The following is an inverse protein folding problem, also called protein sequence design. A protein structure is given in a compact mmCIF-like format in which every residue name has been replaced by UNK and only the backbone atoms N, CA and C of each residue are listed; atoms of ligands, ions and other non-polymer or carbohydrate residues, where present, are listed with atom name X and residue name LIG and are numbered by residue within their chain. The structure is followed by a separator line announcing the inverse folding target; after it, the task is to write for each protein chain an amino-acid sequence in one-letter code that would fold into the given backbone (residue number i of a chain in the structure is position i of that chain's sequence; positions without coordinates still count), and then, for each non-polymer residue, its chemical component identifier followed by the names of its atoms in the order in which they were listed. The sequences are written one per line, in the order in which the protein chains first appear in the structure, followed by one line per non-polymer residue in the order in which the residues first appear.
data_IF_560708730894
#
_entry.id   IF_560708730894
#
_cell.length_a   1.000
_cell.length_b   1.000
_cell.length_c   1.000
_cell.angle_alpha   90.00
_cell.angle_beta   90.00
_cell.angle_gamma   90.00
#
_symmetry.space_group_name_H-M   'P 1'
#
loop_
_entity.id
_entity.type
_entity.pdbx_description
1 polymer ?
#
# COMPACT_ATOMS: atom_id res chain seq x y z
N UNK A 1 14.52 33.28 -0.15
CA UNK A 1 15.41 33.13 -1.05
C UNK A 1 15.09 31.61 -2.24
N UNK A 2 15.64 32.05 -3.61
CA UNK A 2 15.39 30.65 -4.58
C UNK A 2 16.03 29.12 -4.25
N UNK A 3 15.26 28.58 -4.09
CA UNK A 3 16.14 27.15 -4.29
C UNK A 3 15.24 26.26 -5.47
N UNK A 4 14.50 26.69 -6.24
CA UNK A 4 13.52 26.04 -7.42
C UNK A 4 14.59 24.80 -7.96
N UNK A 5 15.87 24.68 -8.31
CA UNK A 5 16.73 23.92 -8.92
C UNK A 5 16.52 22.35 -7.83
N UNK A 6 16.85 22.79 -7.13
CA UNK A 6 17.05 21.41 -5.52
C UNK A 6 15.60 20.48 -5.95
N UNK A 7 14.17 21.20 -5.56
CA UNK A 7 12.97 20.41 -5.55
C UNK A 7 12.74 19.89 -7.18
N UNK A 8 13.16 20.61 -7.91
CA UNK A 8 12.78 19.83 -9.38
C UNK A 8 13.80 18.15 -9.14
N UNK A 9 14.89 18.44 -9.08
CA UNK A 9 15.40 17.18 -8.92
C UNK A 9 15.11 16.06 -8.11
N UNK A 10 14.85 16.39 -6.74
CA UNK A 10 13.99 15.70 -5.48
C UNK A 10 12.71 14.82 -6.44
N UNK A 11 12.18 15.74 -7.24
CA UNK A 11 10.68 15.18 -7.52
C UNK A 11 11.36 14.06 -8.89
N UNK A 12 12.40 14.25 -9.62
CA UNK A 12 12.72 13.45 -10.99
C UNK A 12 13.12 12.25 -10.39
N UNK A 13 14.00 12.53 -9.12
CA UNK A 13 14.48 11.06 -8.70
C UNK A 13 13.34 10.03 -8.08
N UNK A 14 13.00 10.92 -7.25
CA UNK A 14 11.33 10.34 -7.11
C UNK A 14 10.55 9.64 -8.35
N UNK A 15 10.42 10.17 -9.00
CA UNK A 15 9.52 9.34 -10.17
C UNK A 15 10.46 8.42 -10.67
N UNK A 16 11.58 8.25 -11.17
CA UNK A 16 12.82 7.49 -11.54
C UNK A 16 12.28 6.11 -11.02
N UNK A 17 12.36 6.48 -9.33
CA UNK A 17 12.84 5.47 -8.30
C UNK A 17 11.30 4.33 -8.95
N UNK A 18 10.04 5.37 -8.56
CA UNK A 18 9.27 4.56 -8.63
C UNK A 18 8.56 4.08 -9.72
N UNK A 19 9.27 4.46 -10.96
CA UNK A 19 8.90 3.91 -12.46
C UNK A 19 9.51 2.75 -12.56
N UNK A 20 10.51 2.37 -12.00
CA UNK A 20 11.19 1.17 -11.31
C UNK A 20 10.02 0.19 -11.18
N UNK A 21 9.30 -0.22 -10.10
CA UNK A 21 7.96 -0.54 -10.18
C UNK A 21 7.52 -1.27 -11.09
N UNK A 22 7.13 0.22 -11.58
CA UNK A 22 6.02 -0.06 -12.85
C UNK A 22 6.58 -0.58 -13.96
N UNK A 23 7.72 -0.29 -14.46
CA UNK A 23 8.83 -1.05 -15.43
C UNK A 23 9.19 -2.34 -15.00
N UNK A 24 9.56 -2.75 -13.67
CA UNK A 24 9.06 -4.51 -13.27
C UNK A 24 7.95 -5.29 -13.66
N UNK A 25 6.71 -4.25 -13.11
CA UNK A 25 5.41 -5.11 -13.82
C UNK A 25 5.27 -5.43 -15.04
N UNK A 26 5.35 -4.22 -15.70
CA UNK A 26 5.83 -4.18 -17.38
C UNK A 26 6.27 -4.96 -17.81
N UNK A 27 7.61 -5.20 -17.56
CA UNK A 27 8.52 -6.08 -17.95
C UNK A 27 8.01 -7.47 -18.01
N UNK A 28 7.48 -7.95 -16.43
CA UNK A 28 6.99 -9.02 -16.34
C UNK A 28 5.50 -9.37 -16.70
N UNK A 29 4.61 -8.71 -17.44
CA UNK A 29 3.39 -8.63 -18.23
C UNK A 29 3.74 -8.60 -19.39
N UNK A 30 4.56 -8.12 -20.24
CA UNK A 30 5.21 -8.45 -21.55
C UNK A 30 5.68 -9.89 -21.84
N UNK A 31 6.69 -10.48 -20.91
CA UNK A 31 7.39 -11.70 -21.16
C UNK A 31 7.09 -12.89 -20.30
N UNK A 32 5.58 -12.87 -19.74
CA UNK A 32 5.42 -13.67 -18.58
C UNK A 32 5.22 -14.95 -19.39
N UNK A 33 4.69 -15.11 -20.94
CA UNK A 33 4.04 -16.03 -21.39
C UNK A 33 5.34 -16.87 -22.29
N UNK A 34 6.32 -16.44 -22.08
CA UNK A 34 7.90 -16.95 -22.12
C UNK A 34 8.60 -17.63 -21.32
N UNK A 35 8.49 -17.16 -19.65
CA UNK A 35 9.15 -16.99 -18.78
C UNK A 35 9.22 -18.22 -17.77
N UNK A 36 10.07 -19.16 -17.62
CA UNK A 36 9.89 -20.33 -16.91
C UNK A 36 9.74 -19.45 -15.69
N UNK A 37 9.23 -20.23 -14.45
CA UNK A 37 8.96 -20.70 -13.25
C UNK A 37 9.98 -19.85 -12.19
N UNK A 38 11.44 -20.18 -12.55
CA UNK A 38 12.41 -19.40 -11.72
C UNK A 38 12.24 -17.76 -11.77
N UNK A 39 11.75 -16.89 -13.42
CA UNK A 39 11.52 -15.84 -13.48
C UNK A 39 10.46 -15.09 -12.57
N UNK A 40 9.32 -16.17 -12.79
CA UNK A 40 8.02 -16.20 -11.94
C UNK A 40 8.54 -15.50 -10.39
N UNK A 41 9.39 -16.40 -9.44
CA UNK A 41 9.87 -16.53 -8.61
C UNK A 41 11.23 -15.56 -8.10
N UNK A 42 11.50 -14.94 -9.15
CA UNK A 42 12.87 -13.57 -9.03
C UNK A 42 11.59 -12.46 -8.97
N UNK A 43 10.56 -12.24 -9.77
CA UNK A 43 9.84 -10.66 -10.03
C UNK A 43 9.06 -11.18 -8.84
N UNK A 44 8.20 -12.38 -8.40
CA UNK A 44 7.90 -12.30 -6.75
C UNK A 44 8.66 -11.88 -5.78
N UNK A 45 9.79 -11.99 -6.00
CA UNK A 45 10.87 -11.86 -4.94
C UNK A 45 11.15 -10.27 -4.56
N UNK A 46 11.20 -9.47 -5.99
CA UNK A 46 11.70 -8.44 -6.18
C UNK A 46 10.19 -7.35 -5.82
N UNK A 47 9.18 -7.74 -5.98
CA UNK A 47 7.88 -7.25 -5.66
C UNK A 47 7.63 -7.47 -4.23
N UNK A 48 7.97 -8.80 -3.65
CA UNK A 48 7.96 -9.15 -1.43
C UNK A 48 8.79 -8.17 -1.29
N UNK A 49 10.05 -7.91 -1.53
CA UNK A 49 11.15 -7.08 -1.21
C UNK A 49 10.62 -5.50 -1.23
N UNK A 50 10.01 -4.40 -2.32
CA UNK A 50 9.48 -3.82 -1.79
C UNK A 50 8.05 -3.53 -1.08
N UNK A 51 6.99 -4.93 -1.09
CA UNK A 51 6.03 -4.41 -0.05
C UNK A 51 6.79 -4.45 1.31
N UNK A 52 7.57 -5.31 1.74
CA UNK A 52 8.44 -6.02 2.64
C UNK A 52 8.85 -3.91 3.37
N UNK A 53 9.58 -3.53 2.71
CA UNK A 53 10.19 -2.36 2.71
C UNK A 53 8.82 -1.33 3.20
N UNK A 54 7.92 -1.18 2.59
CA UNK A 54 6.81 -0.57 2.81
C UNK A 54 6.18 -0.98 4.08
N UNK A 55 5.76 -2.03 4.49
CA UNK A 55 4.98 -3.10 5.25
C UNK A 55 5.59 -2.75 7.15
N UNK A 56 7.09 -2.90 6.88
CA UNK A 56 8.36 -2.18 8.11
C UNK A 56 7.87 -0.96 8.62
N UNK A 57 8.66 -0.20 7.36
CA UNK A 57 8.15 1.16 8.19
C UNK A 57 6.83 1.59 8.49
N UNK A 58 5.79 1.39 7.88
CA UNK A 58 4.40 1.31 8.54
C UNK A 58 4.09 0.25 10.09
N UNK A 59 4.79 -0.69 9.79
CA UNK A 59 5.00 -1.04 11.07
C UNK A 59 5.68 -0.55 12.36
N UNK A 60 6.64 0.03 12.25
CA UNK A 60 7.79 0.37 13.13
C UNK A 60 7.24 1.91 13.63
N UNK A 61 6.39 2.57 12.32
CA UNK A 61 5.97 3.69 13.14
C UNK A 61 4.52 3.39 14.09
N UNK A 62 3.78 2.66 13.56
CA UNK A 62 2.59 2.05 14.59
C UNK A 62 3.02 1.95 16.06
N UNK A 63 4.61 0.88 16.00
CA UNK A 63 4.81 0.31 17.29
C UNK A 63 5.49 1.71 17.87
N UNK A 64 6.23 2.99 17.21
CA UNK A 64 7.09 3.63 17.95
C UNK A 64 5.66 4.71 18.65
N UNK A 65 4.20 5.16 17.86
CA UNK A 65 3.19 6.07 18.15
C UNK A 65 2.81 4.98 19.20
N UNK A 66 2.60 3.74 19.39
CA UNK A 66 1.49 3.34 20.31
C UNK A 66 2.33 3.19 21.70
N UNK A 67 3.92 3.28 21.49
CA UNK A 67 4.77 3.33 22.67
C UNK A 67 5.16 4.52 23.46
N UNK A 68 4.66 5.62 22.42
CA UNK A 68 4.57 7.01 23.20
C UNK A 68 3.53 7.21 23.95
N UNK A 69 2.31 6.56 23.46
CA UNK A 69 1.07 7.26 24.26
C UNK A 69 0.39 6.30 25.14
N UNK A 70 0.68 5.23 24.88
CA UNK A 70 -0.09 4.21 26.09
C UNK A 70 0.83 3.14 26.49
N UNK A 71 1.82 3.25 26.48
CA UNK A 71 2.99 2.10 27.59
C UNK A 71 3.58 2.41 28.75
N UNK A 72 2.73 2.42 29.51
CA UNK A 72 3.21 2.71 31.20
C UNK A 72 4.64 1.45 31.12
N UNK A 73 6.08 1.62 31.90
CA UNK A 73 7.26 0.95 31.97
C UNK A 73 6.40 -0.71 32.20
N UNK A 74 5.86 -1.01 33.49
CA UNK A 74 5.11 -1.78 34.32
C UNK A 74 4.58 -3.13 33.69
N UNK A 75 4.34 -3.49 32.62
CA UNK A 75 3.14 -4.23 32.28
C UNK A 75 3.93 -5.43 31.47
N UNK A 76 3.65 -6.90 32.07
CA UNK A 76 3.26 -8.05 30.61
C UNK A 76 2.90 -8.32 29.17
N UNK A 77 2.18 -7.03 29.30
CA UNK A 77 1.50 -7.74 27.88
C UNK A 77 2.85 -6.83 26.76
N UNK A 78 3.38 -6.00 27.37
CA UNK A 78 4.63 -4.99 26.83
C UNK A 78 5.58 -6.34 26.01
N UNK A 79 5.86 -7.52 26.96
CA UNK A 79 6.94 -8.32 26.16
C UNK A 79 5.93 -9.00 24.89
N UNK A 80 4.61 -9.03 24.55
CA UNK A 80 4.13 -9.84 23.40
C UNK A 80 3.93 -8.57 22.32
N UNK A 81 3.78 -7.28 22.78
CA UNK A 81 4.16 -6.13 21.40
C UNK A 81 5.68 -6.01 21.55
N UNK A 82 6.50 -6.15 22.51
CA UNK A 82 8.05 -6.11 22.23
C UNK A 82 8.32 -7.21 21.01
N UNK A 83 7.93 -8.38 21.22
CA UNK A 83 8.21 -9.36 19.92
C UNK A 83 8.21 -8.84 18.46
N UNK A 84 9.47 -7.89 18.22
CA UNK A 84 9.80 -7.45 16.47
C UNK A 84 9.87 -8.64 15.80
N UNK A 85 9.67 -9.83 15.97
CA UNK A 85 9.51 -11.24 15.43
C UNK A 85 8.39 -11.83 14.75
N UNK A 86 7.04 -11.09 15.85
CA UNK A 86 5.67 -11.50 15.55
C UNK A 86 4.95 -10.16 14.12
N UNK A 87 5.71 -8.79 14.89
CA UNK A 87 5.22 -8.12 14.00
C UNK A 87 5.44 -8.10 12.20
N UNK A 88 7.03 -8.33 12.82
CA UNK A 88 8.09 -8.73 11.24
C UNK A 88 7.20 -9.82 10.46
N UNK A 89 7.13 -11.46 11.49
CA UNK A 89 6.37 -11.93 10.70
C UNK A 89 4.74 -12.08 10.06
N UNK A 90 4.12 -11.03 10.76
CA UNK A 90 2.88 -10.78 10.01
C UNK A 90 3.23 -9.65 9.26
N UNK A 91 4.30 -9.29 8.63
CA UNK A 91 4.20 -7.64 7.79
C UNK A 91 4.62 -9.05 6.45
N UNK A 92 5.16 -9.81 6.93
CA UNK A 92 5.89 -10.82 5.88
C UNK A 92 5.29 -11.46 5.84
N UNK A 93 3.93 -12.35 5.81
CA UNK A 93 2.69 -12.67 5.52
C UNK A 93 1.98 -11.98 4.42
N UNK A 94 1.37 -10.97 5.38
CA UNK A 94 0.69 -9.88 4.61
C UNK A 94 1.86 -9.65 3.49
N UNK A 95 2.90 -9.32 2.95
CA UNK A 95 3.60 -8.92 1.73
C UNK A 95 3.39 -9.91 1.02
N UNK A 96 4.00 -11.16 1.04
CA UNK A 96 4.20 -12.32 0.36
C UNK A 96 2.05 -12.43 -0.55
N UNK A 97 1.47 -12.51 0.59
CA UNK A 97 -0.14 -12.26 -0.18
C UNK A 97 -0.09 -11.25 -0.94
N UNK A 98 0.14 -10.33 -0.59
CA UNK A 98 0.02 -8.84 -1.23
C UNK A 98 0.54 -8.80 -2.77
N UNK A 99 1.95 -9.65 -2.97
CA UNK A 99 2.76 -9.88 -3.56
C UNK A 99 2.30 -10.61 -4.36
N UNK A 100 1.85 -11.90 -4.46
CA UNK A 100 0.91 -12.90 -5.16
C UNK A 100 -0.28 -12.25 -6.40
N UNK A 101 -0.97 -11.66 -5.12
CA UNK A 101 -2.19 -10.60 -5.84
C UNK A 101 -1.72 -9.88 -7.10
N UNK A 102 -0.69 -9.38 -6.62
CA UNK A 102 -0.26 -8.07 -7.62
C UNK A 102 0.56 -8.38 -9.06
N UNK A 103 1.43 -9.65 -9.21
CA UNK A 103 1.87 -10.70 -9.44
C UNK A 103 1.07 -11.33 -10.28
N UNK A 104 -0.32 -11.87 -10.13
CA UNK A 104 -1.31 -12.56 -10.63
C UNK A 104 -2.29 -10.95 -11.30
N UNK A 105 -2.35 -9.95 -10.83
CA UNK A 105 -3.53 -9.17 -10.98
C UNK A 105 -2.73 -8.46 -12.27
N UNK A 106 -1.49 -8.12 -12.35
CA UNK A 106 -0.91 -7.33 -13.25
C UNK A 106 -0.82 -8.45 -14.84
N UNK A 107 -1.02 -10.03 -14.99
CA UNK A 107 -1.23 -10.57 -15.70
C UNK A 107 -2.89 -9.83 -16.27
N UNK A 108 -3.43 -9.54 -15.89
CA UNK A 108 -5.11 -9.48 -16.65
C UNK A 108 -5.40 -8.09 -16.58
N UNK A 109 -4.36 -7.15 -16.60
CA UNK A 109 -4.44 -5.78 -16.58
C UNK A 109 -5.14 -5.27 -18.27
N UNK A 110 -6.19 -4.38 -18.44
CA UNK A 110 -5.84 -4.19 -19.50
C UNK A 110 -5.26 -2.95 -20.19
N UNK A 111 -5.26 -2.60 -21.59
CA UNK A 111 -4.29 -1.55 -21.57
C UNK A 111 -4.15 0.05 -20.95
N UNK A 112 -5.65 0.41 -20.51
CA UNK A 112 -5.86 1.60 -19.70
C UNK A 112 -5.46 1.33 -18.92
N UNK A 113 -5.86 0.64 -17.70
CA UNK A 113 -5.32 0.25 -16.18
C UNK A 113 -3.62 0.12 -16.44
N UNK A 114 -2.93 0.02 -17.12
CA UNK A 114 -1.65 0.36 -17.23
C UNK A 114 -1.37 2.07 -17.35
N UNK A 115 -2.19 2.99 -18.12
CA UNK A 115 -2.08 4.29 -18.06
C UNK A 115 -2.24 4.79 -17.13
N UNK A 116 -2.72 4.02 -16.25
CA UNK A 116 -3.34 4.65 -14.67
C UNK A 116 -2.72 4.54 -13.80
N UNK A 117 -2.07 3.27 -13.85
CA UNK A 117 -0.95 3.02 -12.64
C UNK A 117 0.35 4.16 -12.96
N UNK A 118 0.44 4.55 -13.80
CA UNK A 118 1.43 5.65 -14.19
C UNK A 118 1.10 6.99 -13.99
N UNK A 119 -0.67 7.15 -14.10
CA UNK A 119 -0.55 8.51 -13.92
C UNK A 119 -0.55 8.36 -12.47
N UNK A 120 -1.45 7.61 -11.68
CA UNK A 120 -1.10 7.53 -10.35
C UNK A 120 0.14 7.53 -9.71
N UNK A 121 1.47 6.89 -9.89
CA UNK A 121 3.20 7.34 -9.78
C UNK A 121 2.85 8.92 -9.89
N UNK A 122 2.55 9.48 -11.03
CA UNK A 122 3.14 10.94 -10.84
C UNK A 122 2.08 11.67 -9.84
N UNK A 123 0.87 11.45 -10.07
CA UNK A 123 -0.01 11.83 -8.98
C UNK A 123 0.88 11.60 -7.20
N UNK A 124 1.24 10.24 -6.84
CA UNK A 124 2.11 10.15 -5.75
C UNK A 124 3.38 10.65 -5.65
N UNK A 125 4.06 10.89 -6.66
CA UNK A 125 5.09 11.88 -6.59
C UNK A 125 5.37 13.42 -6.41
N UNK A 126 3.95 13.66 -6.85
CA UNK A 126 3.61 15.17 -6.53
C UNK A 126 2.46 15.33 -5.24
N UNK A 127 2.20 14.17 -4.70
CA UNK A 127 1.36 14.38 -3.59
C UNK A 127 2.03 14.25 -2.41
N UNK A 128 3.21 13.24 -2.31
CA UNK A 128 4.35 12.88 -0.79
C UNK A 128 4.58 14.74 -0.52
N UNK A 129 5.39 15.59 -1.06
CA UNK A 129 6.01 16.20 -0.75
C UNK A 129 4.63 17.39 -0.57
N UNK A 130 3.64 17.56 -1.10
CA UNK A 130 2.38 18.52 -0.35
C UNK A 130 1.65 18.28 1.02
N UNK A 131 1.89 16.92 1.22
CA UNK A 131 1.14 16.10 2.59
C UNK A 131 2.37 16.22 3.42
N UNK A 132 3.67 16.49 3.24
CA UNK A 132 4.87 16.56 4.53
C UNK A 132 4.99 18.11 4.50
N UNK A 133 4.37 19.04 3.83
CA UNK A 133 4.77 20.36 3.61
C UNK A 133 3.57 20.90 4.64
N UNK A 134 2.18 20.35 4.42
CA UNK A 134 1.02 20.30 4.94
C UNK A 134 1.11 19.94 6.83
N UNK A 135 1.97 18.76 7.10
CA UNK A 135 2.57 17.84 8.31
C UNK A 135 3.23 19.19 9.22
N UNK A 136 4.23 19.79 8.34
CA UNK A 136 5.12 20.79 9.19
C UNK A 136 4.90 21.24 10.47
N UNK A 137 3.73 21.46 10.73
CA UNK A 137 3.58 22.27 11.86
C UNK A 137 2.60 21.30 13.13
N UNK A 138 2.60 20.17 12.83
CA UNK A 138 1.45 19.20 13.34
C UNK A 138 2.40 17.66 13.67
N UNK A 139 2.91 17.78 12.94
CA UNK A 139 3.84 16.24 13.60
C UNK A 139 5.72 16.27 13.30
N UNK A 140 5.94 15.50 14.26
CA UNK A 140 7.33 15.77 14.55
C UNK A 140 8.31 15.68 13.35
N UNK A 141 9.20 16.29 13.58
CA UNK A 141 10.40 15.94 11.80
C UNK A 141 10.73 14.54 10.80
N UNK A 142 10.85 13.47 12.57
CA UNK A 142 11.49 12.06 12.14
C UNK A 142 10.45 11.36 11.37
N UNK A 143 9.07 11.80 11.95
CA UNK A 143 7.65 10.97 12.04
C UNK A 143 6.95 11.76 10.29
N UNK A 144 7.20 12.89 9.76
CA UNK A 144 6.58 13.94 9.21
C UNK A 144 6.65 13.28 7.57
N UNK A 145 7.65 12.70 6.87
CA UNK A 145 7.86 11.93 5.41
C UNK A 145 7.55 10.55 5.90
N UNK A 146 7.50 10.00 6.94
CA UNK A 146 6.46 8.88 6.82
C UNK A 146 5.34 8.57 6.85
N UNK A 147 4.79 9.51 7.55
CA UNK A 147 3.17 9.66 7.71
C UNK A 147 2.54 10.41 6.81
N UNK A 148 3.64 10.89 5.90
CA UNK A 148 3.21 11.80 4.53
C UNK A 148 3.24 10.73 3.48
N UNK A 149 3.82 9.43 3.34
CA UNK A 149 3.90 8.88 2.37
C UNK A 149 3.00 7.67 2.73
N UNK A 150 2.62 7.56 4.02
CA UNK A 150 1.22 6.98 3.97
C UNK A 150 0.22 7.57 3.84
N UNK A 151 -0.57 8.49 3.90
CA UNK A 151 -1.33 9.44 3.34
C UNK A 151 -1.60 9.45 2.31
N UNK A 152 -0.03 9.51 1.66
CA UNK A 152 -0.18 9.46 -0.03
C UNK A 152 -1.19 8.30 -0.40
N UNK A 153 -0.32 7.17 0.09
CA UNK A 153 -0.53 5.72 0.10
C UNK A 153 -2.27 5.78 -0.09
N UNK A 154 -2.75 6.04 1.18
CA UNK A 154 -4.25 5.57 1.48
C UNK A 154 -4.87 6.42 0.36
N UNK A 155 -4.42 7.89 0.09
CA UNK A 155 -5.25 7.95 -1.54
C UNK A 155 -5.11 7.59 -2.47
N UNK A 156 -3.73 7.32 -3.22
CA UNK A 156 -4.05 6.40 -4.02
C UNK A 156 -4.62 5.06 -4.25
N UNK A 157 -4.27 4.36 -3.27
CA UNK A 157 -5.00 3.33 -3.05
C UNK A 157 -6.91 3.67 -3.23
N UNK A 158 -7.46 4.66 -2.98
CA UNK A 158 -8.67 5.04 -3.08
C UNK A 158 -9.10 5.39 -4.37
N UNK A 159 -8.10 6.14 -4.68
CA UNK A 159 -8.23 6.71 -6.47
C UNK A 159 -8.40 5.25 -7.20
N UNK A 160 -7.37 4.18 -7.38
CA UNK A 160 -7.13 3.42 -7.84
C UNK A 160 -8.31 2.48 -7.86
N UNK A 161 -8.96 2.08 -6.57
CA UNK A 161 -9.50 0.91 -6.27
C UNK A 161 -10.50 1.74 -6.29
N UNK A 162 -11.17 2.94 -6.50
CA UNK A 162 -12.89 3.47 -7.24
C UNK A 162 -12.59 3.47 -8.63
N UNK A 163 -11.49 3.40 -9.11
CA UNK A 163 -11.55 3.44 -10.78
C UNK A 163 -11.60 1.71 -11.10
N UNK A 164 -10.88 0.80 -10.73
CA UNK A 164 -11.42 -0.13 -10.66
C UNK A 164 -12.97 -0.79 -10.27
N UNK A 165 -12.82 -0.05 -9.35
CA UNK A 165 -14.53 -0.58 -8.87
C UNK A 165 -15.62 -0.23 -10.35
N UNK A 166 -15.32 1.16 -10.96
CA UNK A 166 -16.16 2.29 -12.38
C UNK A 166 -15.89 1.33 -13.45
N UNK A 167 -14.65 0.96 -13.30
CA UNK A 167 -14.54 0.28 -15.13
C UNK A 167 -15.08 -1.26 -14.88
N UNK A 168 -15.17 -1.61 -13.74
CA UNK A 168 -15.89 -3.29 -13.72
C UNK A 168 -17.58 -3.25 -13.65
N UNK A 169 -17.95 -1.75 -13.21
CA UNK A 169 -18.90 -1.72 -13.35
C UNK A 169 -19.89 -0.99 -14.19
N UNK A 170 -18.88 -0.28 -14.78
CA UNK A 170 -20.14 0.56 -16.30
C UNK A 170 -19.51 0.01 -17.61
N UNK A 171 -18.28 -0.76 -17.58
CA UNK A 171 -17.55 -0.92 -18.65
C UNK A 171 -17.02 -2.55 -18.48
N UNK A 172 -17.62 -3.32 -18.33
CA UNK A 172 -17.40 -5.05 -18.39
C UNK A 172 -16.72 -5.29 -19.70
N UNK A 173 -15.74 -6.09 -20.05
CA UNK A 173 -15.47 -6.49 -20.84
C UNK A 173 -15.82 -7.65 -21.47
N UNK A 174 -16.66 -8.66 -20.35
CA UNK A 174 -17.72 -9.65 -20.84
C UNK A 174 -19.03 -9.40 -20.79
N UNK A 175 -20.08 -10.06 -21.51
CA UNK A 175 -21.13 -9.75 -21.20
C UNK A 175 -22.00 -10.99 -20.65
N UNK A 176 -22.31 -11.46 -19.53
CA UNK A 176 -22.52 -12.44 -19.00
C UNK A 176 -24.45 -12.30 -18.83
N UNK A 177 -24.93 -11.32 -18.84
CA UNK A 177 -26.47 -10.98 -18.82
C UNK A 177 -27.16 -12.29 -19.54
N UNK A 178 -27.99 -12.53 -18.14
CA UNK A 178 -28.87 -13.78 -18.21
C UNK A 178 -27.85 -15.31 -18.52
N UNK A 179 -27.31 -15.38 -17.95
CA UNK A 179 -26.34 -16.70 -17.77
C UNK A 179 -25.89 -16.74 -16.92
N UNK A 180 -26.00 -18.52 -16.29
CA UNK A 180 -26.24 -18.37 -14.53
C UNK A 180 -24.68 -18.66 -14.57
N UNK A 181 -24.35 -18.63 -13.11
CA UNK A 181 -23.16 -18.38 -12.57
C UNK A 181 -22.17 -19.79 -12.54
N UNK A 182 -22.64 -21.27 -13.11
CA UNK A 182 -22.06 -22.21 -13.19
C UNK A 182 -21.47 -21.94 -14.92
N UNK A 183 -22.08 -21.55 -15.74
CA UNK A 183 -21.66 -21.29 -16.88
C UNK A 183 -20.49 -20.54 -16.87
N UNK A 184 -20.67 -19.51 -16.70
CA UNK A 184 -19.87 -18.01 -16.50
C UNK A 184 -18.20 -18.49 -15.83
N UNK A 185 -18.37 -19.62 -14.57
CA UNK A 185 -16.97 -19.90 -14.06
C UNK A 185 -16.52 -21.77 -15.18
N UNK A 186 -17.52 -22.31 -16.06
CA UNK A 186 -17.03 -23.01 -17.21
C UNK A 186 -16.67 -22.60 -18.11
N UNK A 187 -17.28 -21.75 -19.01
CA UNK A 187 -17.11 -21.38 -20.55
C UNK A 187 -16.51 -19.60 -20.33
N UNK A 188 -16.16 -18.94 -19.41
CA UNK A 188 -16.50 -17.40 -19.44
C UNK A 188 -15.12 -17.17 -19.38
N UNK A 189 -13.80 -18.07 -18.69
CA UNK A 189 -12.78 -17.81 -18.32
C UNK A 189 -12.01 -18.33 -19.59
N UNK A 190 -10.57 -17.40 -20.23
CA UNK A 190 -10.01 -17.45 -20.96
C UNK A 190 -8.50 -17.48 -20.08
N UNK A 191 -8.15 -18.47 -20.31
CA UNK A 191 -6.87 -18.96 -19.53
C UNK A 191 -5.38 -18.42 -19.73
N UNK A 192 -5.06 -17.67 -18.92
CA UNK A 192 -3.81 -17.04 -19.64
C UNK A 192 -2.72 -18.14 -20.24
N UNK A 193 -1.86 -17.67 -20.88
CA UNK A 193 -0.89 -18.56 -21.32
C UNK A 193 0.36 -18.72 -20.89
N UNK A 194 0.86 -19.10 -19.93
CA UNK A 194 1.82 -18.78 -19.09
C UNK A 194 2.50 -20.25 -18.86
N UNK A 195 3.70 -20.28 -19.08
CA UNK A 195 4.40 -21.23 -19.55
C UNK A 195 5.14 -21.71 -17.49
N UNK A 196 4.64 -20.87 -16.31
CA UNK A 196 5.21 -21.74 -14.89
C UNK A 196 3.46 -22.28 -14.42
N UNK A 197 3.70 -23.75 -14.56
CA UNK A 197 2.32 -23.99 -14.11
C UNK A 197 1.20 -23.71 -12.87
N UNK A 198 1.75 -22.93 -11.61
CA UNK A 198 1.57 -22.40 -10.16
C UNK A 198 1.01 -21.54 -10.43
N UNK A 199 1.43 -20.33 -11.05
CA UNK A 199 1.32 -19.22 -11.78
C UNK A 199 -0.08 -19.31 -12.62
N UNK A 200 0.11 -20.07 -13.24
CA UNK A 200 -1.23 -20.29 -14.33
C UNK A 200 -2.45 -21.24 -13.66
N UNK A 201 -1.60 -21.15 -12.65
CA UNK A 201 -3.68 -22.16 -11.42
C UNK A 201 -3.63 -20.85 -11.29
N UNK A 202 -2.98 -20.03 -10.06
CA UNK A 202 -2.86 -19.44 -9.25
C UNK A 202 -4.16 -18.04 -10.22
N UNK A 203 -3.22 -17.84 -11.12
CA UNK A 203 -4.27 -16.83 -12.43
C UNK A 203 -5.19 -17.39 -12.91
N UNK A 204 -5.81 -18.37 -13.23
CA UNK A 204 -6.57 -19.25 -13.21
C UNK A 204 -7.97 -18.77 -12.29
N UNK A 205 -7.83 -19.09 -11.01
CA UNK A 205 -8.08 -19.23 -9.77
C UNK A 205 -8.66 -17.25 -9.86
N UNK A 206 -7.45 -16.49 -10.15
CA UNK A 206 -8.00 -14.70 -10.39
C UNK A 206 -9.11 -14.49 -11.04
N UNK A 207 -8.84 -14.93 -12.74
CA UNK A 207 -9.79 -14.21 -13.81
C UNK A 207 -10.85 -14.80 -13.34
N UNK A 208 -11.34 -16.48 -12.97
CA UNK A 208 -12.50 -17.17 -12.55
C UNK A 208 -13.17 -15.81 -11.59
N UNK A 209 -12.59 -15.85 -10.48
CA UNK A 209 -13.28 -14.57 -9.29
C UNK A 209 -13.26 -13.51 -10.15
N UNK A 210 -12.66 -12.73 -11.46
CA UNK A 210 -13.08 -11.32 -11.66
C UNK A 210 -14.36 -11.97 -12.85
N UNK A 211 -14.62 -12.82 -13.42
CA UNK A 211 -15.64 -13.62 -14.41
C UNK A 211 -17.04 -13.29 -13.56
N UNK A 212 -16.98 -13.53 -12.35
CA UNK A 212 -17.85 -13.92 -11.04
C UNK A 212 -18.04 -12.94 -10.89
N UNK A 213 -17.70 -11.62 -10.43
CA UNK A 213 -17.47 -9.89 -10.01
C UNK A 213 -18.40 -9.82 -11.15
N UNK A 214 -17.98 -9.68 -12.52
CA UNK A 214 -18.42 -9.13 -14.04
C UNK A 214 -20.16 -9.53 -13.65
N UNK A 215 -20.36 -10.92 -13.34
CA UNK A 215 -21.46 -11.40 -13.57
C UNK A 215 -22.43 -11.36 -12.63
N UNK A 216 -21.89 -10.82 -11.36
CA UNK A 216 -22.18 -10.63 -10.22
C UNK A 216 -23.16 -9.34 -10.50
N UNK A 217 -22.18 -8.31 -10.72
CA UNK A 217 -22.48 -6.96 -11.12
C UNK A 217 -23.69 -6.77 -12.57
N UNK A 218 -23.64 -8.07 -13.39
CA UNK A 218 -24.69 -7.71 -14.27
C UNK A 218 -26.34 -8.34 -14.40
N UNK A 219 -25.60 -9.09 -13.08
CA UNK A 219 -26.83 -10.30 -12.68
C UNK A 219 -28.01 -9.72 -11.40
N UNK A 220 -27.26 -9.24 -10.91
CA UNK A 220 -27.58 -8.79 -9.13
C UNK A 220 -28.74 -8.44 -9.22
N UNK A 221 -29.99 -7.54 -9.72
CA UNK A 221 -31.23 -7.09 -9.88
C UNK A 221 -32.12 -8.42 -10.20
N UNK A 222 -31.71 -9.19 -11.29
CA UNK A 222 -32.08 -10.06 -11.55
C UNK A 222 -32.75 -11.49 -10.74
N UNK A 223 -31.48 -11.87 -10.36
CA UNK A 223 -31.26 -13.67 -10.04
C UNK A 223 -31.74 -13.35 -8.10
N UNK A 224 -32.39 -12.38 -7.63
CA UNK A 224 -32.23 -12.13 -6.20
C UNK A 224 -33.44 -13.17 -5.54
N UNK A 225 -34.40 -13.33 -6.29
CA UNK A 225 -35.56 -13.93 -6.16
C UNK A 225 -35.19 -15.58 -5.46
N UNK A 226 -34.19 -15.67 -6.47
CA UNK A 226 -33.49 -16.90 -6.15
C UNK A 226 -32.50 -17.14 -5.19
N UNK A 227 -32.68 -17.98 -4.08
CA UNK A 227 -31.33 -18.13 -2.92
C UNK A 227 -30.18 -18.29 -3.15
N UNK A 228 -30.43 -19.70 -3.96
CA UNK A 228 -28.95 -19.63 -4.40
C UNK A 228 -27.86 -18.96 -5.04
N UNK A 229 -28.68 -18.42 -6.12
CA UNK A 229 -27.69 -17.34 -7.03
C UNK A 229 -27.51 -16.11 -5.92
N UNK A 230 -28.36 -15.70 -5.07
CA UNK A 230 -28.54 -14.35 -4.66
C UNK A 230 -26.87 -14.40 -3.55
N UNK A 231 -26.61 -15.77 -2.73
CA UNK A 231 -25.52 -15.92 -2.59
C UNK A 231 -24.05 -15.70 -3.38
N UNK A 232 -24.47 -16.31 -4.42
CA UNK A 232 -23.17 -16.02 -5.27
C UNK A 232 -23.21 -14.86 -5.88
N UNK A 233 -24.08 -13.98 -5.83
CA UNK A 233 -24.27 -12.56 -5.96
C UNK A 233 -23.42 -12.21 -4.89
N UNK A 234 -23.42 -12.29 -3.80
CA UNK A 234 -22.41 -11.55 -2.92
C UNK A 234 -21.40 -11.84 -2.21
N UNK A 235 -21.02 -13.32 -2.83
CA UNK A 235 -19.55 -13.82 -3.36
C UNK A 235 -18.85 -13.49 -4.27
N UNK A 236 -19.80 -13.10 -5.15
CA UNK A 236 -18.74 -12.05 -6.74
C UNK A 236 -18.71 -10.68 -6.37
N UNK A 237 -19.54 -10.06 -5.03
CA UNK A 237 -19.33 -8.89 -4.96
C UNK A 237 -18.07 -8.32 -3.57
N UNK A 238 -18.01 -9.59 -2.91
CA UNK A 238 -17.22 -9.67 -2.07
C UNK A 238 -15.72 -10.03 -2.87
N UNK A 239 -15.89 -10.62 -3.98
CA UNK A 239 -14.63 -10.82 -4.11
C UNK A 239 -13.80 -9.51 -5.61
N UNK A 240 -15.58 -9.20 -5.82
CA UNK A 240 -15.15 -7.97 -6.80
C UNK A 240 -13.83 -6.58 -5.89
N UNK A 241 -14.83 -6.30 -4.48
CA UNK A 241 -14.04 -5.27 -3.97
C UNK A 241 -12.88 -6.06 -2.85
N UNK A 242 -12.85 -7.08 -2.60
CA UNK A 242 -11.58 -8.12 -1.56
C UNK A 242 -10.30 -7.63 -3.15
N UNK A 243 -10.31 -8.00 -4.13
CA UNK A 243 -9.47 -8.42 -5.14
C UNK A 243 -8.86 -6.81 -5.68
N UNK A 244 -9.84 -6.33 -6.09
CA UNK A 244 -9.64 -4.50 -6.51
C UNK A 244 -8.72 -4.16 -5.44
N UNK A 245 -9.02 -4.14 -4.06
CA UNK A 245 -8.78 -3.57 -2.99
C UNK A 245 -7.06 -4.17 -2.60
N UNK A 246 -6.87 -5.18 -2.50
CA UNK A 246 -5.41 -6.32 -2.67
C UNK A 246 -4.62 -5.55 -3.79
N UNK A 247 -5.13 -5.73 -4.69
CA UNK A 247 -4.34 -4.85 -6.26
C UNK A 247 -3.81 -3.69 -6.26
N UNK A 248 -4.77 -2.74 -5.51
CA UNK A 248 -4.61 -1.83 -5.34
C UNK A 248 -3.43 -0.88 -4.50
N UNK A 249 -3.93 -1.64 -3.38
CA UNK A 249 -3.09 -1.85 -1.87
C UNK A 249 -1.88 -2.59 -1.89
N UNK A 250 -1.54 -3.52 -2.95
CA UNK A 250 -0.14 -4.00 -3.02
C UNK A 250 0.51 -3.39 -4.01
N UNK A 251 0.32 -2.38 -5.24
CA UNK A 251 0.86 -1.54 -6.27
C UNK A 251 1.13 -0.48 -5.51
N UNK A 252 0.40 0.14 -4.32
CA UNK A 252 0.47 1.50 -3.17
C UNK A 252 1.61 1.17 -2.77
N UNK A 253 1.51 0.34 -1.94
CA UNK A 253 2.74 -0.13 -1.08
C UNK A 253 3.89 -0.63 -1.97
N UNK A 254 3.82 -0.83 -2.80
CA UNK A 254 5.18 -1.35 -4.04
C UNK A 254 5.57 -0.06 -3.82
N UNK A 255 5.08 0.69 -4.78
CA UNK A 255 5.53 2.24 -5.19
C UNK A 255 6.34 2.85 -3.84
N UNK A 256 5.39 2.92 -2.34
CA UNK A 256 6.40 3.56 -1.16
C UNK A 256 7.13 2.77 -0.57
N UNK A 257 7.24 1.82 -0.91
CA UNK A 257 8.44 0.19 -0.72
C UNK A 257 9.62 0.62 -1.40
N UNK A 258 9.59 1.27 -2.51
CA UNK A 258 11.16 2.06 -2.99
C UNK A 258 11.35 2.81 -2.76
N UNK A 259 10.65 3.49 -2.41
CA UNK A 259 11.17 5.13 -1.11
C UNK A 259 11.47 4.32 0.10
N UNK A 260 11.22 3.43 0.67
CA UNK A 260 11.02 3.32 2.18
C UNK A 260 12.53 3.03 3.05
N UNK A 261 12.45 3.58 3.57
CA UNK A 261 13.96 3.72 4.10
C UNK A 261 14.01 3.41 5.67
N UNK A 262 13.32 2.17 6.17
CA UNK A 262 13.22 1.22 7.29
C UNK A 262 14.20 1.78 8.19
N UNK A 263 15.69 1.93 7.93
CA UNK A 263 16.84 1.85 8.85
C UNK A 263 16.88 3.45 9.43
N UNK A 264 16.53 4.14 8.52
CA UNK A 264 16.56 5.71 9.44
C UNK A 264 15.32 5.36 10.67
N UNK A 265 14.82 5.02 10.36
CA UNK A 265 13.87 4.82 12.03
C UNK A 265 14.37 4.22 12.91
N UNK A 266 15.71 2.88 12.30
CA UNK A 266 16.04 2.23 13.73
C UNK A 266 16.85 3.22 14.53
N UNK A 267 17.42 4.54 13.89
CA UNK A 267 18.00 5.04 14.79
C UNK A 267 17.54 5.05 15.92
N UNK A 268 18.16 5.27 17.21
CA UNK A 268 17.93 5.10 18.85
C UNK A 268 18.20 6.65 18.94
N UNK A 269 16.27 6.71 20.08
CA UNK A 269 16.23 8.35 20.25
C UNK A 269 17.05 8.87 21.33
N UNK A 270 18.33 8.39 21.86
CA UNK A 270 19.12 8.89 22.87
C UNK A 270 20.03 9.96 21.39
N UNK A 271 20.20 9.59 20.65
CA UNK A 271 21.04 10.25 19.91
C UNK A 271 20.80 11.43 19.56
N UNK A 272 19.13 11.99 19.19
CA UNK A 272 18.29 12.67 19.04
C UNK A 272 17.99 13.85 20.16
N UNK A 273 17.38 13.13 21.05
CA UNK A 273 17.38 13.64 22.61
C UNK A 273 19.00 14.53 22.73
N UNK A 274 19.86 14.27 22.82
CA UNK A 274 20.90 14.77 22.72
C UNK A 274 21.26 16.34 21.88
N UNK A 275 21.12 15.95 20.52
CA UNK A 275 20.99 16.91 19.60
C UNK A 275 20.06 18.14 19.85
N UNK A 276 19.13 17.55 20.42
CA UNK A 276 17.76 18.79 20.61
C UNK A 276 18.41 19.37 22.17
N UNK A 277 18.74 18.91 22.80
CA UNK A 277 19.18 19.06 24.49
C UNK A 277 20.45 20.11 24.36
N UNK A 278 20.94 19.96 22.97
CA UNK A 278 22.10 20.92 22.95
C UNK A 278 21.64 22.19 22.09
N UNK A 279 20.68 21.83 21.16
CA UNK A 279 20.30 22.95 20.10
C UNK A 279 19.35 23.80 20.66
N UNK A 280 18.49 23.46 22.28
CA UNK A 280 18.11 24.57 22.98
C UNK A 280 19.63 25.27 23.53
N UNK A 281 19.46 26.17 22.99
CA UNK A 281 20.43 27.03 23.90
C UNK A 281 20.11 27.53 25.16
N UNK A 282 20.60 27.10 26.35
CA UNK A 282 20.57 27.41 27.77
C UNK A 282 19.97 29.02 27.63
N UNK A 283 18.72 28.86 27.92
CA UNK A 283 17.89 30.35 27.89
C UNK A 283 18.51 30.50 29.46
N UNK A 284 19.47 30.75 30.06
CA UNK A 284 19.54 31.46 31.30
C UNK A 284 18.70 32.01 31.99
N UNK A 285 17.99 31.16 32.65
CA UNK A 285 17.10 31.47 33.07
C UNK A 285 17.58 32.30 34.61
N UNK A 286 17.44 33.83 33.80
CA UNK A 286 17.67 34.64 35.14
C UNK A 286 16.69 34.37 36.21
N UNK A 287 17.02 34.25 37.00
CA UNK A 287 16.51 34.49 38.55
C UNK A 287 15.88 35.65 38.80
N UNK A 288 14.56 35.78 38.14
CA UNK A 288 13.83 36.85 38.65
C UNK A 288 13.48 36.42 40.11
N UNK A 289 13.87 36.69 41.32
CA UNK A 289 14.27 36.92 41.91
C UNK A 289 12.81 37.45 43.15
N UNK A 290 11.35 36.77 43.54
CA UNK A 290 10.90 36.73 43.89
C UNK A 290 11.10 37.61 44.85
N UNK A 291 10.93 39.41 45.03
CA UNK A 291 10.84 39.84 46.27
C UNK A 291 9.57 39.43 47.30
N UNK A 292 9.52 38.96 48.31
CA UNK A 292 8.58 38.47 49.36
C UNK A 292 8.16 40.05 49.42
N UNK A 293 7.05 40.41 48.79
CA UNK A 293 6.38 41.44 49.68
C UNK A 293 5.42 40.76 50.87
N UNK A 294 6.03 40.68 52.00
CA UNK A 294 5.17 40.26 53.40
C UNK A 294 5.16 41.55 54.59
N UNK A 295 5.33 42.42 54.57
CA UNK A 295 5.51 43.10 56.03
C UNK A 295 3.86 43.49 56.42
N UNK A 296 3.67 43.37 57.51
CA UNK A 296 2.53 43.26 58.58
C UNK A 296 2.82 44.74 59.05
N UNK A 297 1.21 45.35 59.50
CA UNK A 297 1.12 46.42 59.81
C UNK A 297 0.19 45.89 61.13
#
# INVERSE_FOLDING_TARGET
MTRPRLINFAVIIRVLTMSIVWLVLLSWFLNAYRSGCGTALLVFAVISLFLLMAGFEAAFLRRRALYNEFVSDDDHVFDLFHNLILTGLRELIFGLILAMFLLIGVLVFEPRQWSLLFADLLVMTLLIPRFALSMSNRVREPYRFAMARQSAMWLSILLLWSEALMVLTLSPREHYIGMRWQEVVTYGVAQPDLSCPIVAQLANIFVVGQALAMWAVQNATRVMNDPTQAIMVWVGFFILFSFTFMVARAFSQALIGVMGRPWELWSSPTKNAAYDAAATPSTKRTKRTRRNWNQPV
#
